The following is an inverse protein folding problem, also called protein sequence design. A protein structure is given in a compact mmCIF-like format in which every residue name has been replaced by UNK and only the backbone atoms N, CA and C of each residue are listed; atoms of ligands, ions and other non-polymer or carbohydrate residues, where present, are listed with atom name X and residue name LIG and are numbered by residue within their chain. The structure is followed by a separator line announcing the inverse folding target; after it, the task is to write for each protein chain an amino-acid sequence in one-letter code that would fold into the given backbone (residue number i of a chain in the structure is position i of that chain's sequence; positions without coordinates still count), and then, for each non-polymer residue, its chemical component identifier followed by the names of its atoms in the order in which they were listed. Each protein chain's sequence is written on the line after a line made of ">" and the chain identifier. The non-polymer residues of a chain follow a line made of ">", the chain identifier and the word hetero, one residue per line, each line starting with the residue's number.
data_IF_800727664294
#
_entry.id   IF_800727664294
#
_cell.length_a   1.000
_cell.length_b   1.000
_cell.length_c   1.000
_cell.angle_alpha   90.00
_cell.angle_beta   90.00
_cell.angle_gamma   90.00
#
_symmetry.space_group_name_H-M   'P 1'
#
loop_
_entity.id
_entity.type
_entity.pdbx_description
1 polymer ?
#
# COMPACT_ATOMS: atom_id res chain seq x y z
N UNK A 1 35.79 -0.50 1.26
CA UNK A 1 34.46 -1.29 0.87
C UNK A 1 33.51 -0.73 1.74
N UNK A 2 32.47 -0.41 0.56
CA UNK A 2 31.04 0.68 1.05
C UNK A 2 30.13 -0.55 1.68
N UNK A 3 29.20 -0.12 2.23
CA UNK A 3 28.01 -1.02 2.84
C UNK A 3 27.34 -2.05 1.36
N UNK A 4 27.57 -1.32 -0.03
CA UNK A 4 26.85 -2.22 -0.86
C UNK A 4 27.58 -2.95 -2.00
N UNK A 5 29.00 -2.84 -1.71
CA UNK A 5 29.99 -3.72 -2.82
C UNK A 5 30.07 -4.91 -3.11
N UNK A 6 29.35 -5.79 -1.86
CA UNK A 6 29.32 -6.70 -2.49
C UNK A 6 27.49 -7.11 -3.45
N UNK A 7 26.99 -6.17 -3.17
CA UNK A 7 25.77 -6.16 -4.35
C UNK A 7 26.00 -6.08 -5.55
N UNK A 8 26.92 -4.56 -5.71
CA UNK A 8 27.32 -4.02 -7.06
C UNK A 8 27.90 -5.45 -7.99
N UNK A 9 28.44 -6.20 -7.23
CA UNK A 9 29.35 -7.20 -7.86
C UNK A 9 28.10 -8.68 -8.50
N UNK A 10 26.93 -8.21 -8.49
CA UNK A 10 25.56 -8.49 -8.95
C UNK A 10 25.12 -8.16 -9.97
N UNK A 11 25.03 -9.48 -11.37
CA UNK A 11 24.90 -9.06 -12.66
C UNK A 11 23.30 -8.42 -12.55
N UNK A 12 22.79 -7.41 -13.43
CA UNK A 12 21.67 -6.41 -12.65
C UNK A 12 21.11 -5.84 -11.93
N UNK A 13 22.22 -5.79 -10.95
CA UNK A 13 22.33 -4.69 -9.50
C UNK A 13 22.32 -3.75 -9.79
N UNK A 14 21.55 -3.09 -9.75
CA UNK A 14 21.64 -1.12 -10.06
C UNK A 14 21.29 -0.72 -8.27
N UNK A 15 22.53 -0.17 -7.81
CA UNK A 15 22.19 0.84 -6.31
C UNK A 15 21.77 2.15 -6.39
N UNK A 16 21.87 2.61 -7.57
CA UNK A 16 21.23 4.05 -7.84
C UNK A 16 20.29 4.67 -8.12
N UNK A 17 19.46 3.29 -9.38
CA UNK A 17 17.91 3.24 -9.26
C UNK A 17 17.61 2.64 -7.53
N UNK A 18 17.88 1.75 -6.95
CA UNK A 18 17.58 1.43 -5.60
C UNK A 18 17.34 2.35 -4.63
N UNK A 19 18.60 3.27 -4.89
CA UNK A 19 18.37 4.66 -3.85
C UNK A 19 17.21 5.46 -4.38
N UNK A 20 17.09 5.40 -5.40
CA UNK A 20 16.13 6.60 -6.14
C UNK A 20 14.88 5.66 -6.23
N UNK A 21 14.13 4.59 -5.46
CA UNK A 21 13.00 4.20 -5.52
C UNK A 21 12.62 4.44 -4.48
N UNK A 22 11.44 4.31 -4.44
CA UNK A 22 10.12 4.39 -3.13
C UNK A 22 9.14 3.54 -3.15
N UNK A 23 9.39 2.37 -2.18
CA UNK A 23 7.99 1.64 -2.09
C UNK A 23 7.02 1.94 -0.62
N UNK A 24 5.59 1.61 -1.21
CA UNK A 24 4.74 1.50 -0.31
C UNK A 24 4.27 -0.09 0.36
N UNK A 25 4.92 -0.56 1.68
CA UNK A 25 4.56 -1.89 1.94
C UNK A 25 3.61 -2.02 2.85
N UNK A 26 2.53 -2.61 2.74
CA UNK A 26 1.15 -2.24 3.23
C UNK A 26 1.25 -3.57 4.28
N UNK A 27 1.23 -3.77 5.63
CA UNK A 27 1.02 -4.90 6.61
C UNK A 27 2.35 -4.90 7.28
N UNK A 28 2.87 -4.87 8.12
CA UNK A 28 4.09 -4.69 8.63
C UNK A 28 3.99 -6.08 10.18
N UNK A 29 3.00 -7.10 9.69
CA UNK A 29 3.24 -8.35 10.38
C UNK A 29 4.30 -9.26 9.89
N UNK A 30 4.17 -10.68 10.19
CA UNK A 30 5.51 -11.30 10.00
C UNK A 30 6.40 -11.35 8.45
N UNK A 31 5.35 -11.52 7.28
CA UNK A 31 5.14 -11.28 6.10
C UNK A 31 6.38 -10.00 5.99
N UNK A 32 6.05 -8.87 5.87
CA UNK A 32 6.16 -7.82 5.84
C UNK A 32 7.38 -6.70 6.49
N UNK A 33 7.40 -7.14 7.71
CA UNK A 33 8.60 -7.44 8.65
C UNK A 33 9.95 -8.05 8.16
N UNK A 34 9.97 -9.16 7.62
CA UNK A 34 10.86 -10.07 6.68
C UNK A 34 11.64 -8.89 5.62
N UNK A 35 9.69 -8.64 4.76
CA UNK A 35 10.47 -7.95 3.31
C UNK A 35 10.85 -6.49 3.63
N UNK A 36 10.36 -5.94 4.57
CA UNK A 36 10.66 -4.45 5.19
C UNK A 36 12.19 -4.82 5.52
N UNK A 37 12.82 -5.44 5.94
CA UNK A 37 14.24 -5.53 6.68
C UNK A 37 14.60 -5.91 5.27
N UNK A 38 14.55 -6.50 4.70
CA UNK A 38 15.18 -6.86 3.36
C UNK A 38 15.93 -5.81 2.42
N UNK A 39 14.77 -5.09 1.65
CA UNK A 39 14.55 -3.98 1.42
C UNK A 39 15.45 -2.94 1.50
N UNK A 40 15.14 -2.46 2.95
CA UNK A 40 16.12 -1.18 3.98
C UNK A 40 17.44 -1.78 4.05
N UNK A 41 17.80 -3.18 3.77
CA UNK A 41 19.10 -3.85 3.45
C UNK A 41 19.74 -3.86 2.19
N UNK A 42 18.90 -3.89 1.25
CA UNK A 42 19.09 -4.01 -0.07
C UNK A 42 19.88 -2.13 -0.37
N UNK A 43 18.95 -1.32 0.32
CA UNK A 43 19.28 0.12 0.08
C UNK A 43 18.39 0.91 -0.77
N UNK A 44 16.67 0.38 -0.62
CA UNK A 44 15.92 1.27 -1.01
C UNK A 44 15.84 2.12 -0.66
N UNK A 45 15.51 2.98 -1.16
CA UNK A 45 15.84 4.81 -1.06
C UNK A 45 14.78 5.69 0.46
N UNK A 46 13.49 4.91 -0.07
CA UNK A 46 12.55 5.00 0.37
C UNK A 46 11.43 4.07 0.41
N UNK A 47 11.19 3.73 2.12
CA UNK A 47 10.44 2.77 2.18
C UNK A 47 8.94 3.53 3.42
N UNK A 48 7.83 3.21 2.76
CA UNK A 48 6.51 3.89 3.32
C UNK A 48 5.90 2.43 4.06
N UNK A 49 5.80 2.32 5.32
CA UNK A 49 5.28 1.27 6.28
C UNK A 49 4.20 1.18 6.40
N UNK A 50 2.77 0.73 5.98
CA UNK A 50 1.64 0.90 6.34
C UNK A 50 0.72 0.00 7.07
N UNK A 51 0.86 0.14 8.61
CA UNK A 51 -0.26 -0.88 9.41
C UNK A 51 -0.59 -0.13 10.62
N UNK A 52 -2.49 -0.62 10.78
CA UNK A 52 -2.79 0.08 11.76
C UNK A 52 -3.06 -0.43 13.16
N UNK A 53 -2.06 -1.63 12.89
CA UNK A 53 -2.46 -2.46 14.19
C UNK A 53 -1.11 -2.13 15.14
N UNK A 54 -1.06 -2.42 16.55
CA UNK A 54 -0.19 -2.62 17.42
C UNK A 54 0.69 -4.08 17.68
N UNK A 55 1.74 -3.60 18.53
CA UNK A 55 2.76 -5.32 18.59
C UNK A 55 1.57 -5.65 19.80
N UNK A 56 1.49 -7.08 19.17
CA UNK A 56 0.94 -8.01 20.45
C UNK A 56 2.03 -9.31 20.46
N UNK A 57 1.81 -9.41 21.76
CA UNK A 57 2.97 -11.28 22.17
C UNK A 57 2.75 -12.03 20.81
N UNK A 58 1.44 -12.31 20.52
CA UNK A 58 1.56 -13.20 19.52
C UNK A 58 2.55 -13.07 17.71
N UNK A 59 2.96 -11.50 17.85
CA UNK A 59 3.58 -11.20 17.17
C UNK A 59 4.60 -11.67 17.09
N UNK A 60 5.61 -12.00 18.21
CA UNK A 60 6.84 -11.82 18.42
C UNK A 60 7.53 -13.31 18.25
N UNK A 61 6.54 -14.08 17.93
CA UNK A 61 7.32 -15.38 17.31
C UNK A 61 7.92 -15.35 15.60
N UNK A 62 7.42 -14.54 15.30
CA UNK A 62 7.66 -14.52 13.49
C UNK A 62 7.86 -13.50 13.31
N UNK A 63 7.81 -11.93 13.92
CA UNK A 63 8.21 -10.42 13.64
C UNK A 63 9.42 -10.19 13.91
N UNK A 64 10.59 -10.18 13.46
CA UNK A 64 12.11 -9.78 14.15
C UNK A 64 12.18 -8.48 14.44
N UNK A 65 11.08 -7.67 13.73
CA UNK A 65 11.95 -5.98 14.21
C UNK A 65 10.96 -5.76 15.43
N UNK A 66 9.98 -6.64 16.52
CA UNK A 66 9.55 -6.47 17.32
C UNK A 66 9.85 -6.70 18.66
N UNK A 67 9.70 -6.44 19.84
CA UNK A 67 10.54 -6.90 20.95
C UNK A 67 9.40 -6.75 21.89
N UNK A 68 8.93 -7.51 23.34
CA UNK A 68 8.45 -7.39 24.26
C UNK A 68 8.12 -6.04 24.47
N UNK A 69 9.16 -5.13 24.69
CA UNK A 69 8.85 -4.12 25.52
C UNK A 69 8.04 -3.37 24.63
N UNK A 70 8.11 -3.55 23.13
CA UNK A 70 7.15 -2.97 22.57
C UNK A 70 5.57 -3.31 22.21
N UNK A 71 5.30 -3.83 23.14
CA UNK A 71 3.76 -4.51 23.06
C UNK A 71 2.73 -3.19 23.03
N UNK A 72 1.83 -2.93 22.41
CA UNK A 72 1.04 -2.06 22.84
C UNK A 72 1.65 -0.65 22.08
N UNK A 73 2.28 -0.68 21.11
CA UNK A 73 2.72 0.13 20.27
C UNK A 73 2.83 -0.12 19.01
N UNK A 74 2.31 1.26 18.21
CA UNK A 74 2.16 0.92 16.63
C UNK A 74 3.12 0.01 16.11
N UNK A 75 2.43 -0.95 15.18
CA UNK A 75 3.72 -1.58 14.31
C UNK A 75 4.84 -0.95 13.53
N UNK A 76 4.30 -0.18 12.38
CA UNK A 76 4.32 0.63 11.34
C UNK A 76 5.38 1.77 12.49
N UNK A 77 5.64 2.37 13.34
CA UNK A 77 5.74 3.26 14.01
C UNK A 77 7.43 2.54 14.98
N UNK A 78 7.39 1.33 15.17
CA UNK A 78 7.90 0.72 15.99
C UNK A 78 8.94 -0.13 14.77
N UNK A 79 8.49 -0.79 13.75
CA UNK A 79 9.03 -1.11 12.55
C UNK A 79 10.47 0.11 11.66
N UNK A 80 9.95 1.18 11.43
CA UNK A 80 10.22 2.40 11.05
C UNK A 80 11.34 2.86 11.91
N UNK A 81 11.33 2.53 12.92
CA UNK A 81 12.37 3.57 13.93
C UNK A 81 13.93 2.25 13.84
N UNK A 82 12.59 0.91 13.75
CA UNK A 82 14.28 -0.16 13.69
C UNK A 82 14.69 -0.24 12.33
N UNK A 83 14.28 -0.21 11.23
CA UNK A 83 14.62 0.05 9.75
C UNK A 83 15.67 0.70 9.88
N UNK A 84 15.30 2.00 10.14
CA UNK A 84 16.50 3.64 10.57
C UNK A 84 17.47 3.08 11.17
N UNK A 85 17.43 2.38 11.67
CA UNK A 85 18.77 1.96 13.09
C UNK A 85 19.51 1.07 11.87
N UNK A 86 18.71 0.33 11.00
CA UNK A 86 19.69 -0.96 10.87
C UNK A 86 19.90 -0.32 9.17
N UNK A 87 19.54 0.32 8.77
CA UNK A 87 19.72 1.10 7.60
C UNK A 87 19.11 2.66 7.45
N UNK A 88 20.49 3.16 7.96
CA UNK A 88 20.44 4.91 8.06
C UNK A 88 20.04 5.28 6.74
N UNK A 89 20.99 4.70 5.84
CA UNK A 89 20.61 5.10 4.10
C UNK A 89 19.40 5.41 3.31
N UNK A 90 18.64 4.06 4.22
CA UNK A 90 17.00 4.37 3.90
C UNK A 90 16.16 5.36 4.74
N UNK A 91 15.45 5.78 3.96
CA UNK A 91 14.47 6.91 4.54
C UNK A 91 13.12 6.10 4.88
N UNK A 92 13.15 5.53 6.24
CA UNK A 92 11.54 4.91 6.48
C UNK A 92 10.58 5.86 7.37
N UNK A 93 9.03 5.88 6.42
CA UNK A 93 7.89 6.96 7.17
C UNK A 93 6.77 5.27 7.66
N UNK A 94 6.26 5.73 8.69
CA UNK A 94 5.35 5.13 9.29
C UNK A 94 3.98 5.45 9.03
N UNK A 95 2.70 4.73 8.95
CA UNK A 95 1.50 4.90 8.53
C UNK A 95 0.65 3.93 9.49
N UNK A 96 -0.14 4.44 10.30
CA UNK A 96 -0.61 3.75 11.18
C UNK A 96 -2.32 3.70 11.64
N UNK A 97 -2.52 4.56 9.79
CA UNK A 97 -3.78 4.49 10.17
C UNK A 97 -4.33 3.03 9.01
N UNK A 98 -5.57 2.97 9.20
CA UNK A 98 -5.57 1.54 7.85
C UNK A 98 -5.73 2.20 6.12
N UNK A 99 -5.63 1.06 5.68
CA UNK A 99 -4.94 1.23 4.50
C UNK A 99 -5.77 2.50 3.25
N UNK A 100 -6.86 2.18 3.73
CA UNK A 100 -8.23 2.67 3.13
C UNK A 100 -7.74 4.71 3.42
N UNK A 101 -7.83 4.63 4.62
CA UNK A 101 -7.28 6.54 5.56
C UNK A 101 -5.78 6.57 5.58
N UNK A 102 -5.06 5.43 4.92
CA UNK A 102 -3.43 5.64 5.58
C UNK A 102 -2.28 5.73 4.30
N UNK A 103 -3.28 5.57 3.21
CA UNK A 103 -2.40 5.28 1.55
C UNK A 103 -2.46 6.62 0.86
N UNK A 104 -2.32 7.71 0.10
CA UNK A 104 -3.12 8.78 -0.63
C UNK A 104 -2.76 7.80 -2.52
N UNK A 105 -3.98 7.92 -2.96
CA UNK A 105 -3.46 7.49 -4.54
C UNK A 105 -2.81 8.10 -5.25
N UNK A 106 -2.19 9.44 -4.98
CA UNK A 106 -1.51 9.47 -5.75
C UNK A 106 -0.23 9.15 -4.99
N UNK A 107 0.52 8.83 -3.61
CA UNK A 107 1.19 8.54 -3.52
C UNK A 107 2.01 6.62 -3.61
N UNK A 108 -0.05 5.89 -4.39
CA UNK A 108 0.39 4.69 -4.63
C UNK A 108 1.22 4.87 -6.07
N UNK A 109 0.35 6.22 -7.24
CA UNK A 109 0.84 6.02 -8.54
C UNK A 109 2.00 6.23 -8.61
N UNK A 110 2.71 7.14 -7.76
CA UNK A 110 3.84 7.47 -7.61
C UNK A 110 5.29 7.03 -7.75
N UNK A 111 4.37 5.73 -6.30
CA UNK A 111 5.80 4.33 -5.93
C UNK A 111 6.14 3.51 -6.74
N UNK A 112 7.46 3.45 -7.06
CA UNK A 112 8.06 2.46 -7.80
C UNK A 112 7.56 1.22 -7.89
N UNK A 113 6.96 0.31 -6.38
CA UNK A 113 6.31 -0.50 -6.33
C UNK A 113 6.00 -0.24 -5.04
N UNK A 114 4.60 -1.02 -4.83
CA UNK A 114 3.41 -1.62 -4.25
C UNK A 114 3.75 -2.72 -3.59
N UNK A 115 3.65 -3.18 -2.37
CA UNK A 115 4.18 -4.67 -1.75
C UNK A 115 2.90 -4.57 -0.73
N UNK A 116 1.78 -5.69 -0.94
CA UNK A 116 0.84 -6.11 0.00
C UNK A 116 1.69 -7.31 0.81
N UNK A 117 1.47 -7.33 2.52
CA UNK A 117 1.90 -7.86 2.95
C UNK A 117 0.68 -8.46 3.94
N UNK A 118 -0.59 -8.28 3.60
CA UNK A 118 -1.68 -7.89 3.87
C UNK A 118 -2.35 -9.97 4.43
N UNK A 119 -3.12 -10.16 5.32
CA UNK A 119 -3.01 -11.40 5.44
C UNK A 119 -4.84 -11.62 5.52
N UNK A 120 -5.51 -10.66 5.25
CA UNK A 120 -7.41 -10.63 4.93
C UNK A 120 -7.50 -10.30 3.37
N UNK A 121 -8.30 -11.06 3.08
CA UNK A 121 -8.84 -11.28 1.50
C UNK A 121 -9.17 -9.53 1.25
N UNK A 122 -9.89 -9.06 2.09
CA UNK A 122 -10.85 -8.14 1.77
C UNK A 122 -9.79 -6.61 1.61
N UNK A 123 -8.44 -6.93 2.54
CA UNK A 123 -7.39 -5.54 2.39
C UNK A 123 -6.61 -5.34 1.34
N UNK A 124 -6.53 -7.08 0.68
CA UNK A 124 -5.56 -7.21 -0.84
C UNK A 124 -6.71 -6.64 -1.66
N UNK A 125 -7.98 -7.24 -1.86
CA UNK A 125 -8.78 -6.59 -2.86
C UNK A 125 -9.18 -4.63 -2.54
N UNK A 126 -8.94 -4.53 -1.30
CA UNK A 126 -8.86 -3.20 -1.23
C UNK A 126 -7.61 -2.81 -2.11
N UNK A 127 -6.52 -2.95 -2.02
CA UNK A 127 -5.30 -2.29 -1.99
C UNK A 127 -5.01 -2.23 -3.25
N UNK A 128 -5.82 -3.47 -3.92
CA UNK A 128 -5.29 -4.25 -5.34
C UNK A 128 -6.20 -3.24 -6.44
N UNK A 129 -7.45 -3.06 -5.78
CA UNK A 129 -8.63 -2.23 -6.75
C UNK A 129 -7.96 -0.57 -7.02
N UNK A 130 -7.19 -0.16 -5.28
CA UNK A 130 -6.74 1.27 -5.55
C UNK A 130 -5.45 1.17 -6.46
N UNK A 131 -4.70 0.24 -6.45
CA UNK A 131 -3.12 0.21 -7.66
C UNK A 131 -3.55 0.26 -8.97
N UNK A 132 -4.45 -0.48 -9.53
CA UNK A 132 -5.67 -0.98 -10.34
C UNK A 132 -5.82 0.58 -11.21
N UNK A 133 -6.86 1.32 -10.12
CA UNK A 133 -7.04 2.73 -10.46
C UNK A 133 -5.96 3.26 -11.06
N UNK A 134 -5.09 3.24 -10.01
CA UNK A 134 -3.36 4.31 -10.27
C UNK A 134 -2.71 4.22 -11.11
N UNK A 135 -2.48 2.98 -11.67
CA UNK A 135 -1.62 2.06 -12.72
C UNK A 135 -0.36 1.61 -11.52
N UNK A 136 -0.32 1.84 -10.45
CA UNK A 136 0.56 1.16 -9.45
C UNK A 136 1.02 -0.35 -9.75
N UNK A 137 2.17 -0.64 -9.48
CA UNK A 137 2.71 -1.87 -9.61
C UNK A 137 2.60 -2.58 -8.61
N UNK A 138 1.82 -3.77 -8.34
CA UNK A 138 1.12 -4.61 -6.76
C UNK A 138 2.72 -5.71 -7.10
N UNK A 139 2.84 -5.72 -5.78
CA UNK A 139 3.74 -7.38 -5.63
C UNK A 139 3.09 -7.52 -4.16
N UNK A 140 2.45 -8.92 -4.24
CA UNK A 140 1.21 -9.20 -3.23
C UNK A 140 1.69 -10.74 -2.69
N UNK A 141 1.93 -10.85 -1.63
CA UNK A 141 2.38 -12.23 -0.91
C UNK A 141 1.43 -12.42 0.19
N UNK A 142 1.17 -13.81 0.34
CA UNK A 142 0.53 -14.87 0.72
C UNK A 142 0.76 -15.72 1.72
N UNK A 143 0.99 -16.17 2.69
CA UNK A 143 1.02 -17.50 3.30
C UNK A 143 0.25 -18.58 4.06
N UNK A 144 0.14 -19.42 4.00
CA UNK A 144 -0.21 -20.93 4.49
C UNK A 144 0.69 -21.75 5.23
N UNK A 145 0.24 -22.28 6.02
CA UNK A 145 0.62 -22.51 6.86
C UNK A 145 1.99 -23.77 6.87
N UNK A 146 2.62 -24.41 5.58
CA UNK A 146 3.86 -24.56 4.95
C UNK A 146 3.98 -24.55 3.99
N UNK A 147 3.34 -23.29 2.92
CA UNK A 147 3.78 -22.86 2.22
C UNK A 147 3.23 -21.22 1.83
N UNK A 148 3.26 -20.81 0.89
CA UNK A 148 3.04 -19.42 0.33
C UNK A 148 3.02 -19.17 -1.21
N UNK A 149 2.43 -17.65 -1.77
CA UNK A 149 2.02 -17.47 -2.93
C UNK A 149 3.04 -15.99 -2.84
N UNK A 150 3.70 -16.18 -3.90
CA UNK A 150 4.18 -14.36 -4.55
C UNK A 150 3.38 -14.23 -5.64
N UNK A 151 2.98 -12.79 -6.36
CA UNK A 151 2.17 -12.28 -7.41
C UNK A 151 2.73 -10.72 -7.81
N UNK A 152 3.34 -10.66 -9.07
CA UNK A 152 3.03 -9.45 -9.85
C UNK A 152 1.95 -9.17 -10.32
N UNK A 153 1.65 -7.85 -9.87
CA UNK A 153 -0.01 -7.63 -10.96
C UNK A 153 0.77 -6.55 -11.16
N UNK A 154 0.83 -6.52 -13.11
CA UNK A 154 0.58 -5.78 -14.04
C UNK A 154 -0.79 -5.11 -14.26
N UNK A 155 -0.67 -3.37 -14.60
CA UNK A 155 -1.62 -2.92 -14.58
C UNK A 155 -2.77 -3.68 -15.86
N UNK A 156 -2.34 -3.97 -16.92
CA UNK A 156 -2.85 -4.40 -18.16
C UNK A 156 -3.40 -6.29 -17.94
N UNK A 157 -2.83 -6.52 -16.62
CA UNK A 157 -2.55 -8.31 -16.42
C UNK A 157 -4.11 -8.64 -15.54
N UNK A 158 -3.90 -10.08 -14.94
CA UNK A 158 -5.15 -10.63 -14.61
C UNK A 158 -4.76 -9.84 -12.82
N UNK A 159 -5.92 -9.33 -12.40
CA UNK A 159 -5.50 -8.80 -10.89
C UNK A 159 -5.98 -9.94 -9.78
N UNK A 160 -5.83 -9.42 -8.90
CA UNK A 160 -6.35 -10.05 -7.72
C UNK A 160 -7.88 -11.01 -7.35
N UNK A 161 -8.60 -10.15 -7.94
CA UNK A 161 -10.36 -10.02 -8.25
C UNK A 161 -10.68 -11.18 -9.43
N UNK A 162 -9.65 -11.45 -10.35
CA UNK A 162 -9.68 -12.71 -11.27
C UNK A 162 -9.97 -13.66 -11.04
N UNK A 163 -9.36 -13.65 -9.73
CA UNK A 163 -9.02 -15.18 -9.65
C UNK A 163 -10.45 -15.72 -8.82
N UNK A 164 -11.53 -14.62 -7.80
CA UNK A 164 -12.56 -15.21 -7.33
C UNK A 164 -13.44 -14.89 -7.92
N UNK A 165 -13.96 -15.64 -6.91
CA UNK A 165 -16.14 -15.86 -7.21
C UNK A 165 -16.94 -14.78 -7.06
N UNK A 166 -17.96 -14.74 -7.07
CA UNK A 166 -18.54 -13.11 -6.75
C UNK A 166 -18.75 -13.38 -5.36
N UNK A 167 -18.83 -14.39 -5.04
CA UNK A 167 -19.33 -14.20 -3.43
C UNK A 167 -17.80 -14.18 -2.63
N UNK A 168 -16.94 -14.37 -3.35
CA UNK A 168 -15.48 -14.24 -2.46
C UNK A 168 -15.08 -11.94 -2.81
N UNK A 169 -15.50 -12.25 -3.79
CA UNK A 169 -15.49 -10.76 -4.55
C UNK A 169 -16.16 -9.42 -2.92
N UNK A 170 -17.69 -10.15 -3.10
CA UNK A 170 -18.66 -9.75 -2.28
C UNK A 170 -19.20 -9.45 -0.89
N UNK A 171 -17.77 -10.17 -0.18
CA UNK A 171 -16.69 -10.03 1.32
C UNK A 171 -16.38 -8.60 1.43
N UNK A 172 -16.49 -7.94 0.14
CA UNK A 172 -15.91 -6.02 0.51
C UNK A 172 -17.31 -5.49 0.32
N UNK A 173 -18.70 -6.41 0.26
CA UNK A 173 -19.57 -5.14 0.75
C UNK A 173 -20.60 -4.82 1.65
N UNK A 174 -19.96 -4.98 3.14
CA UNK A 174 -20.10 -4.57 3.92
C UNK A 174 -19.05 -4.18 4.45
N UNK A 175 -19.12 -2.87 4.63
CA UNK A 175 -18.49 -1.40 5.27
C UNK A 175 -18.75 -1.59 7.19
N UNK A 176 -19.71 -2.89 7.52
CA UNK A 176 -20.15 -2.64 8.72
C UNK A 176 -20.42 -4.50 9.14
N UNK A 177 -19.69 -5.38 8.35
CA UNK A 177 -19.88 -6.47 9.08
C UNK A 177 -18.94 -7.30 9.70
N UNK A 178 -19.18 -6.56 11.08
CA UNK A 178 -18.71 -7.02 12.68
C UNK A 178 -18.71 -8.40 12.73
N UNK A 179 -19.53 -8.93 11.68
CA UNK A 179 -19.82 -10.46 11.86
C UNK A 179 -19.76 -11.30 10.60
N UNK A 180 -19.12 -12.26 10.06
CA UNK A 180 -19.36 -13.28 9.93
C UNK A 180 -18.41 -14.47 9.84
N UNK A 181 -17.87 -15.64 10.78
CA UNK A 181 -17.20 -17.12 10.79
C UNK A 181 -15.98 -16.91 10.63
N UNK A 182 -14.86 -16.51 10.99
CA UNK A 182 -13.52 -16.02 11.20
C UNK A 182 -13.42 -17.98 11.31
N UNK A 183 -13.39 -18.83 9.90
CA UNK A 183 -13.15 -19.95 9.91
C UNK A 183 -11.10 -19.80 10.47
N UNK A 184 -10.87 -20.27 11.64
CA UNK A 184 -9.28 -20.21 11.59
C UNK A 184 -8.30 -20.73 10.54
N UNK A 185 -7.97 -19.77 10.12
CA UNK A 185 -6.59 -20.42 8.74
C UNK A 185 -6.03 -20.78 9.80
N UNK A 186 -5.41 -21.84 9.52
CA UNK A 186 -3.79 -22.35 10.18
C UNK A 186 -2.68 -21.26 9.70
N UNK A 187 -2.30 -20.29 11.14
CA UNK A 187 -1.13 -19.18 11.11
C UNK A 187 0.02 -20.18 10.08
N UNK A 188 0.86 -19.17 8.80
CA UNK A 188 1.95 -19.64 8.79
C UNK A 188 2.68 -19.32 9.98
N UNK A 189 3.74 -21.01 9.93
CA UNK A 189 4.83 -20.98 10.63
C UNK A 189 6.29 -19.92 10.26
N UNK A 190 6.66 -19.07 11.15
CA UNK A 190 7.34 -18.34 11.52
C UNK A 190 8.08 -18.42 10.39
N UNK A 191 9.36 -19.92 9.53
CA UNK A 191 9.82 -19.73 8.96
C UNK A 191 9.65 -19.46 7.56
N UNK A 192 8.29 -20.01 7.50
CA UNK A 192 7.21 -19.87 5.69
C UNK A 192 7.04 -18.36 5.77
N UNK A 193 7.03 -17.32 6.95
CA UNK A 193 6.67 -15.99 6.35
C UNK A 193 7.83 -15.49 6.35
N UNK A 194 9.10 -15.64 6.70
CA UNK A 194 10.87 -15.58 6.20
C UNK A 194 10.96 -15.71 4.86
N UNK A 195 10.40 -16.86 4.82
CA UNK A 195 10.73 -17.21 3.06
C UNK A 195 9.97 -16.74 2.26
N UNK A 196 8.70 -16.63 2.32
CA UNK A 196 7.66 -15.68 1.49
C UNK A 196 8.09 -14.32 1.60
N UNK A 197 8.83 -13.48 3.03
CA UNK A 197 9.12 -12.00 2.75
C UNK A 197 10.16 -12.23 2.08
N UNK A 198 11.36 -12.78 1.95
CA UNK A 198 12.49 -12.67 1.72
C UNK A 198 12.25 -12.94 0.11
N UNK A 199 11.44 -13.77 -0.45
CA UNK A 199 11.15 -14.15 -1.67
C UNK A 199 10.44 -12.80 -2.55
N UNK A 200 9.66 -11.90 -1.45
CA UNK A 200 8.74 -10.46 -2.15
C UNK A 200 10.34 -9.66 -2.04
N UNK A 201 10.61 -9.65 -1.19
CA UNK A 201 12.12 -8.73 -1.14
C UNK A 201 13.11 -9.10 -2.50
N UNK A 202 13.22 -10.32 -3.06
CA UNK A 202 14.19 -10.35 -4.09
C UNK A 202 13.17 -10.04 -5.32
N UNK A 203 12.21 -10.32 -5.61
CA UNK A 203 11.20 -10.17 -6.68
C UNK A 203 11.37 -8.20 -6.96
N UNK A 204 10.89 -7.95 -5.52
CA UNK A 204 11.17 -6.20 -5.79
C UNK A 204 12.27 -5.58 -6.12
N UNK A 205 13.55 -6.49 -4.98
CA UNK A 205 14.72 -5.92 -5.79
C UNK A 205 15.14 -5.87 -6.71
N UNK A 206 14.64 -7.32 -7.75
CA UNK A 206 15.00 -7.52 -9.55
C UNK A 206 14.66 -6.37 -10.35
N UNK A 207 12.89 -5.98 -9.74
CA UNK A 207 11.78 -5.17 -10.66
C UNK A 207 12.43 -3.64 -10.20
N UNK A 208 13.29 -3.44 -8.89
CA UNK A 208 13.49 -1.99 -8.99
C UNK A 208 15.04 -1.69 -9.38
N UNK A 209 15.69 -2.28 -9.85
CA UNK A 209 16.97 -2.21 -10.51
C UNK A 209 16.66 -2.10 -12.07
N UNK A 210 15.24 -2.83 -12.33
CA UNK A 210 14.97 -2.77 -13.65
C UNK A 210 15.01 -4.56 -14.58
N UNK A 211 15.28 -5.25 -14.19
CA UNK A 211 15.75 -6.90 -14.52
C UNK A 211 14.29 -7.66 -14.88
N UNK A 212 13.56 -6.95 -16.08
CA UNK A 212 12.62 -7.52 -16.01
C UNK A 212 11.24 -7.65 -15.75
N UNK A 213 9.68 -8.59 -16.49
CA UNK A 213 9.21 -8.63 -15.80
C UNK A 213 8.99 -10.09 -14.52
N UNK A 214 8.99 -9.81 -13.64
CA UNK A 214 8.94 -10.72 -12.28
C UNK A 214 8.05 -12.15 -13.01
N UNK A 215 8.25 -13.27 -12.30
CA UNK A 215 7.62 -14.68 -12.87
C UNK A 215 6.25 -14.42 -12.48
N UNK A 216 5.60 -13.61 -12.51
CA UNK A 216 4.17 -13.58 -12.70
C UNK A 216 3.57 -14.21 -11.45
N UNK A 217 3.04 -15.09 -11.24
CA UNK A 217 2.68 -15.76 -10.12
C UNK A 217 3.16 -17.11 -9.61
N UNK A 218 3.55 -16.95 -8.12
CA UNK A 218 4.72 -18.16 -7.66
C UNK A 218 4.16 -19.20 -6.78
N UNK A 219 3.80 -19.66 -6.89
CA UNK A 219 3.46 -20.75 -5.63
C UNK A 219 4.59 -21.51 -4.58
N UNK A 220 4.78 -21.88 -3.50
CA UNK A 220 5.88 -22.07 -2.55
C UNK A 220 5.26 -23.12 -1.65
N UNK A 221 5.60 -24.44 -1.86
CA UNK A 221 5.49 -25.58 -1.06
C UNK A 221 6.88 -25.37 -0.48
N UNK A 222 6.93 -25.04 1.13
CA UNK A 222 8.16 -25.12 1.88
C UNK A 222 8.58 -26.20 2.36
N UNK A 223 7.81 -27.15 2.53
CA UNK A 223 7.60 -28.76 3.56
C UNK A 223 7.61 -29.39 2.48
N UNK A 224 7.74 -29.54 1.10
CA UNK A 224 8.04 -30.12 0.01
C UNK A 224 9.37 -29.67 -0.51
N UNK A 225 9.83 -28.15 -0.73
CA UNK A 225 11.41 -27.68 -1.25
C UNK A 225 10.88 -27.14 -2.44
N UNK A 226 9.45 -26.87 -2.96
CA UNK A 226 9.13 -27.30 -4.49
C UNK A 226 9.02 -25.38 -4.75
N UNK A 227 8.66 -24.76 -5.79
CA UNK A 227 8.03 -23.64 -6.21
C UNK A 227 7.45 -24.11 -7.70
N UNK A 228 6.21 -23.48 -7.83
CA UNK A 228 5.79 -23.40 -9.28
C UNK A 228 5.04 -22.36 -9.47
N UNK A 229 5.41 -22.14 -10.84
CA UNK A 229 4.90 -20.80 -11.79
C UNK A 229 2.98 -20.99 -11.37
N UNK A 230 2.66 -20.37 -11.49
CA UNK A 230 1.14 -20.40 -11.72
C UNK A 230 0.54 -19.13 -12.81
N UNK A 231 0.13 -19.80 -13.92
CA UNK A 231 -1.04 -19.11 -14.43
C UNK A 231 -1.88 -18.44 -14.38
N UNK A 232 -1.83 -17.02 -14.22
CA UNK A 232 -3.50 -16.24 -13.63
C UNK A 232 -4.04 -16.52 -15.07
N UNK A 233 -5.63 -16.48 -15.41
CA UNK A 233 -6.16 -16.11 -16.49
C UNK A 233 -6.76 -14.32 -15.84
N UNK A 234 -7.09 -13.91 -17.07
CA UNK A 234 -7.72 -12.02 -16.79
C UNK A 234 -9.01 -12.76 -17.03
N UNK A 235 -9.91 -12.07 -15.81
CA UNK A 235 -11.65 -12.13 -15.99
C UNK A 235 -11.94 -10.92 -16.58
N UNK A 236 -12.54 -10.73 -18.39
CA UNK A 236 -12.60 -9.16 -18.90
C UNK A 236 -13.95 -8.86 -18.19
N UNK A 237 -14.30 -9.51 -17.05
CA UNK A 237 -16.02 -8.71 -16.73
C UNK A 237 -15.49 -8.64 -15.21
N UNK A 238 -14.23 -8.27 -14.80
CA UNK A 238 -13.53 -8.20 -13.44
C UNK A 238 -14.24 -6.65 -13.33
N UNK A 239 -14.85 -6.21 -12.27
CA UNK A 239 -14.96 -4.89 -12.17
C UNK A 239 -13.83 -4.35 -11.40
N UNK A 240 -12.88 -4.63 -10.70
CA UNK A 240 -11.83 -4.23 -10.12
C UNK A 240 -11.11 -3.65 -11.55
N UNK A 241 -11.60 -3.86 -12.81
CA UNK A 241 -10.34 -3.65 -14.35
C UNK A 241 -10.89 -2.12 -15.04
N UNK A 242 -12.30 -1.57 -14.12
CA UNK A 242 -12.83 -0.78 -14.74
C UNK A 242 -11.73 0.74 -13.77
N UNK A 243 -10.61 1.60 -15.10
CA UNK A 243 -10.11 2.53 -14.24
C UNK A 243 -11.44 3.60 -13.82
N UNK A 244 -10.71 4.86 -13.63
CA UNK A 244 -11.11 5.78 -13.58
C UNK A 244 -11.15 6.83 -14.45
N UNK A 245 -12.44 6.64 -15.28
CA UNK A 245 -13.00 7.46 -16.60
C UNK A 245 -12.43 8.59 -16.36
N UNK A 246 -11.06 9.27 -16.97
CA UNK A 246 -10.93 10.38 -17.40
C UNK A 246 -11.86 11.48 -17.08
N UNK A 247 -12.68 11.82 -17.63
CA UNK A 247 -13.91 12.27 -17.36
C UNK A 247 -14.31 13.11 -16.08
N UNK A 248 -13.91 11.39 -15.14
CA UNK A 248 -14.31 11.86 -13.89
C UNK A 248 -13.06 12.74 -12.99
N UNK A 249 -11.98 12.97 -13.13
CA UNK A 249 -10.66 13.31 -12.86
C UNK A 249 -10.85 15.39 -13.08
N UNK A 250 -11.13 15.69 -12.24
CA UNK A 250 -11.63 17.24 -12.74
C UNK A 250 -9.70 17.76 -11.89
N UNK A 251 -8.92 18.45 -12.67
CA UNK A 251 -7.91 19.36 -12.02
C UNK A 251 -8.68 20.74 -10.92
N UNK A 252 -7.88 20.41 -9.86
CA UNK A 252 -8.51 22.33 -9.48
C UNK A 252 -6.72 22.08 -9.12
N UNK A 253 -6.93 23.75 -9.23
CA UNK A 253 -5.86 24.72 -8.83
C UNK A 253 -4.86 24.97 -7.62
N UNK A 254 -5.36 23.66 -6.86
CA UNK A 254 -4.92 23.74 -5.11
C UNK A 254 -3.67 23.40 -4.99
N UNK A 255 -2.99 24.01 -3.89
CA UNK A 255 -1.55 23.33 -3.18
C UNK A 255 -1.94 22.42 -2.05
N UNK A 256 -0.76 21.83 -1.48
CA UNK A 256 -1.14 21.48 -0.29
C UNK A 256 -0.77 22.23 1.17
N UNK A 257 -0.47 23.77 0.65
CA UNK A 257 -0.31 25.05 1.52
C UNK A 257 -1.99 25.40 1.44
N UNK A 258 -3.14 25.32 1.02
CA UNK A 258 -4.14 25.39 0.27
C UNK A 258 -5.15 24.78 2.21
N UNK A 259 -5.81 25.36 2.45
CA UNK A 259 -6.91 25.15 3.21
C UNK A 259 -7.76 24.43 2.64
N UNK A 260 -9.13 23.46 3.52
CA UNK A 260 -9.74 22.66 3.33
C UNK A 260 -11.12 23.87 2.97
N UNK A 261 -11.18 24.49 2.96
CA UNK A 261 -12.38 25.60 3.02
C UNK A 261 -11.86 26.13 1.41
N UNK A 262 -10.65 26.20 1.10
CA UNK A 262 -10.57 26.78 -0.39
C UNK A 262 -10.99 25.51 -1.32
N UNK A 263 -10.76 24.18 -1.13
CA UNK A 263 -11.38 22.67 -1.73
C UNK A 263 -12.70 23.09 -1.88
N UNK A 264 -13.38 23.13 -0.88
CA UNK A 264 -14.80 23.09 -0.63
C UNK A 264 -15.71 24.35 -1.58
N UNK A 265 -14.59 24.94 -2.31
CA UNK A 265 -15.43 26.28 -3.19
C UNK A 265 -15.66 25.39 -4.65
N UNK A 266 -14.79 24.77 -4.84
CA UNK A 266 -14.92 23.65 -5.69
C UNK A 266 -16.43 22.52 -5.67
N UNK A 267 -16.89 22.26 -4.53
CA UNK A 267 -17.99 21.43 -4.82
C UNK A 267 -19.11 22.37 -4.76
N UNK A 268 -20.62 21.32 -5.22
CA UNK A 268 -21.49 21.36 -5.26
C UNK A 268 -22.34 21.41 -3.95
N UNK A 269 -23.11 22.40 -3.38
CA UNK A 269 -23.83 21.68 -2.14
C UNK A 269 -24.05 20.37 -1.45
N UNK A 270 -24.13 20.17 -1.98
CA UNK A 270 -24.65 18.30 -2.30
C UNK A 270 -23.36 17.38 -2.16
N UNK A 271 -21.89 17.79 -2.48
CA UNK A 271 -20.77 17.48 -2.62
C UNK A 271 -19.90 17.23 -1.95
N UNK A 272 -19.35 16.46 -1.27
CA UNK A 272 -18.06 16.50 0.11
C UNK A 272 -17.00 15.67 -0.63
N UNK A 273 -15.98 16.49 -0.34
CA UNK A 273 -14.54 15.20 -0.41
C UNK A 273 -14.13 15.06 0.90
N UNK A 274 -13.72 13.93 0.19
CA UNK A 274 -13.06 13.11 1.26
C UNK A 274 -11.67 13.04 1.30
N UNK A 275 -10.95 13.04 2.35
CA UNK A 275 -9.52 12.91 2.64
C UNK A 275 -9.03 11.81 3.17
N UNK A 276 -7.51 11.80 3.35
CA UNK A 276 -7.15 10.06 3.85
C UNK A 276 -6.77 11.11 5.12
N UNK A 277 -6.65 10.07 6.56
CA UNK A 277 -6.17 10.78 8.02
C UNK A 277 -4.92 11.03 7.72
N UNK A 278 -4.64 12.24 8.87
CA UNK A 278 -3.33 12.54 9.16
C UNK A 278 -2.39 11.87 10.10
N UNK A 279 -1.27 12.10 10.15
CA UNK A 279 -0.14 11.80 11.16
C UNK A 279 -0.49 12.28 12.12
N UNK A 280 -0.29 11.92 13.77
CA UNK A 280 -0.01 11.78 14.82
C UNK A 280 1.13 12.83 15.17
N UNK A 281 0.75 14.07 15.05
CA UNK A 281 2.14 15.18 15.72
C UNK A 281 1.57 16.34 16.42
N UNK A 282 0.16 16.78 16.63
CA UNK A 282 0.24 18.13 17.41
C UNK A 282 -1.30 17.69 17.59
N UNK A 283 -1.87 17.84 18.67
CA UNK A 283 -3.22 17.55 19.39
C UNK A 283 -4.33 16.85 18.68
N UNK A 284 -5.51 15.93 19.21
CA UNK A 284 -5.83 14.91 19.00
C UNK A 284 -7.69 15.28 18.45
N UNK A 285 -7.11 16.06 17.47
CA UNK A 285 -8.88 16.62 16.48
C UNK A 285 -9.12 14.99 15.99
N UNK A 286 -9.83 14.37 16.55
CA UNK A 286 -10.90 13.53 15.96
C UNK A 286 -11.08 13.48 14.55
N UNK A 287 -10.67 12.11 13.96
CA UNK A 287 -10.81 11.26 12.62
C UNK A 287 -12.23 11.62 12.22
N UNK A 288 -11.83 12.80 10.84
CA UNK A 288 -13.14 12.59 9.96
C UNK A 288 -12.05 12.48 8.33
N UNK A 289 -13.00 10.89 8.18
CA UNK A 289 -12.72 10.78 6.96
C UNK A 289 -13.07 12.16 5.35
N UNK A 290 -13.64 13.21 6.48
CA UNK A 290 -13.91 13.78 5.21
C UNK A 290 -13.70 15.48 5.94
N UNK A 291 -13.18 16.46 4.53
CA UNK A 291 -12.47 17.09 5.16
C UNK A 291 -12.86 18.90 5.10
N UNK A 292 -14.65 18.82 5.16
CA UNK A 292 -14.73 19.36 5.74
C UNK A 292 -14.83 19.21 7.71
N UNK A 293 -14.73 18.57 8.20
CA UNK A 293 -14.30 18.36 9.96
C UNK A 293 -13.25 19.07 9.83
N UNK A 294 -12.42 19.30 9.17
CA UNK A 294 -10.81 19.65 9.36
C UNK A 294 -11.08 21.05 10.55
N UNK A 295 -9.94 21.05 11.48
CA UNK A 295 -10.07 22.42 12.23
C UNK A 295 -9.94 23.51 11.12
N UNK A 296 -10.85 24.66 11.32
CA UNK A 296 -10.49 26.37 10.72
C UNK A 296 -9.15 26.75 10.93
N UNK A 297 -8.88 26.20 9.44
CA UNK A 297 -7.39 27.08 9.14
C UNK A 297 -6.07 26.10 9.20
N UNK A 298 -6.42 24.92 9.16
CA UNK A 298 -5.86 23.86 9.15
C UNK A 298 -5.05 24.00 7.21
N UNK A 299 -4.19 23.51 7.11
CA UNK A 299 -3.57 23.23 5.72
C UNK A 299 -3.83 21.57 4.83
N UNK A 300 -4.05 21.91 4.11
CA UNK A 300 -4.23 20.55 3.53
C UNK A 300 -2.53 19.44 4.12
N UNK A 301 -1.65 19.83 3.48
CA UNK A 301 -0.31 19.14 4.42
C UNK A 301 -0.59 18.66 5.83
N UNK A 302 -1.02 19.82 6.57
CA UNK A 302 -1.02 19.22 8.21
C UNK A 302 -2.45 17.94 7.93
N UNK A 303 -2.97 18.41 7.12
CA UNK A 303 -3.85 16.83 6.91
C UNK A 303 -3.45 15.83 6.34
N UNK A 304 -2.13 15.53 5.71
CA UNK A 304 -1.05 14.22 5.15
C UNK A 304 -1.86 14.48 4.05
N UNK A 305 -2.21 15.48 3.17
CA UNK A 305 -2.56 15.39 1.67
C UNK A 305 -1.56 15.55 0.92
N UNK A 306 -0.89 14.65 0.57
CA UNK A 306 -0.23 14.59 -0.76
C UNK A 306 -0.08 15.70 -1.77
N UNK A 307 1.13 16.51 -2.17
CA UNK A 307 1.29 17.13 -3.44
C UNK A 307 0.66 15.84 -4.32
N UNK A 308 -0.07 16.65 -5.24
CA UNK A 308 -0.56 15.88 -6.70
C UNK A 308 -1.68 14.65 -6.37
N UNK A 309 -2.24 14.93 -4.80
CA UNK A 309 -3.74 13.93 -4.47
C UNK A 309 -4.30 13.95 -5.41
N UNK A 310 -5.09 12.82 -5.60
CA UNK A 310 -6.45 12.26 -6.27
C UNK A 310 -7.58 12.31 -5.26
N UNK A 311 -8.57 13.40 -4.79
CA UNK A 311 -8.98 12.94 -4.00
C UNK A 311 -10.75 12.87 -3.96
N UNK A 312 -11.44 11.46 -3.69
CA UNK A 312 -12.88 11.38 -3.76
C UNK A 312 -14.23 12.36 -3.55
N UNK A 313 -15.03 12.56 -4.39
CA UNK A 313 -15.93 13.83 -3.91
C UNK A 313 -17.07 12.78 -4.21
N UNK A 314 -17.97 12.43 -3.07
CA UNK A 314 -18.63 12.02 -2.93
C UNK A 314 -20.32 13.14 -3.35
N UNK A 315 -21.66 12.62 -4.13
CA UNK A 315 -22.64 13.63 -4.30
C UNK A 315 -23.58 12.94 -3.66
N UNK A 316 -24.35 13.57 -2.63
CA UNK A 316 -25.46 12.75 -1.76
C UNK A 316 -26.61 13.58 -2.49
N UNK A 317 -27.61 12.85 -2.45
CA UNK A 317 -28.93 12.71 -3.00
C UNK A 317 -29.57 11.69 -3.56
N UNK A 318 -30.63 12.45 -4.69
CA UNK A 318 -31.17 11.39 -5.70
C UNK A 318 -30.51 10.92 -6.61
N UNK A 319 -29.14 11.01 -7.31
CA UNK A 319 -28.34 10.54 -7.58
C UNK A 319 -27.03 10.62 -7.00
N UNK A 320 -26.61 9.61 -6.49
CA UNK A 320 -25.14 9.07 -5.65
C UNK A 320 -24.52 8.56 -7.19
N UNK A 321 -23.37 9.50 -6.83
CA UNK A 321 -22.49 9.27 -7.65
C UNK A 321 -21.31 9.70 -6.92
N UNK A 322 -19.59 9.53 -7.56
CA UNK A 322 -18.31 9.47 -7.58
C UNK A 322 -17.20 10.48 -8.37
N UNK A 323 -17.06 11.39 -8.09
CA UNK A 323 -15.92 12.12 -9.16
C UNK A 323 -14.36 12.45 -8.38
N UNK A 324 -13.17 12.99 -8.81
CA UNK A 324 -12.34 12.74 -8.31
C UNK A 324 -11.94 14.12 -8.45
N UNK A 325 -11.01 15.01 -7.44
CA UNK A 325 -10.29 15.85 -7.71
C UNK A 325 -8.66 15.81 -7.62
N UNK A 326 -7.93 16.00 -8.69
CA UNK A 326 -6.31 15.78 -8.54
C UNK A 326 -5.89 17.48 -8.50
N UNK A 327 -4.81 17.55 -7.57
CA UNK A 327 -4.14 18.82 -6.78
C UNK A 327 -3.50 19.04 -7.96
N UNK A 328 -3.56 20.21 -8.33
CA UNK A 328 -2.32 20.76 -9.45
C UNK A 328 -1.68 21.99 -9.09
N UNK A 329 -0.44 22.19 -9.33
CA UNK A 329 -0.10 23.45 -9.12
C UNK A 329 -0.75 24.83 -9.74
N UNK A 330 -1.19 25.82 -9.33
CA UNK A 330 -1.64 26.49 -10.17
C UNK A 330 -0.91 27.07 -11.16
N UNK A 331 -0.98 26.45 -12.59
CA UNK A 331 -0.06 26.94 -13.52
C UNK A 331 0.00 26.17 -14.89
N UNK A 332 0.02 25.08 -14.25
CA UNK A 332 0.53 23.53 -14.86
C UNK A 332 -1.03 23.33 -16.14
N UNK A 333 -0.98 23.61 -17.01
CA UNK A 333 -1.68 23.25 -17.76
C UNK A 333 -1.76 21.49 -18.37
N UNK A 334 -2.90 21.05 -17.84
CA UNK A 334 -2.69 19.38 -17.77
C UNK A 334 -2.12 19.02 -19.65
N UNK A 335 -1.06 18.39 -19.19
CA UNK A 335 -0.75 17.49 -20.54
C UNK A 335 -1.85 16.49 -20.25
N UNK A 336 -2.06 15.66 -21.16
CA UNK A 336 -3.20 14.51 -21.25
C UNK A 336 -1.91 13.72 -21.68
N UNK A 337 -1.97 12.41 -20.47
CA UNK A 337 -0.91 11.09 -21.09
C UNK A 337 -2.27 10.31 -20.71
#
# INVERSE_FOLDING_TARGET
>A
MGRFDRHALIAGWDQRRLAESTVVLCGVGALGNQCAQALALAGVGRLVLCDPDEVSESNLSRAPLFRAADIGRPKATVAARRLTKLSPVTRVDARTAPLVSGVGLAELRDASLVVSCLDSLAARLQLAGRCLQTGAPLLDGGTSAWGGEIRLYEPSGPCFGCGLTARDRAAQDDPWACADAVVPEAGASAPVSALVGSWLAVTAVRLLCGAGSGPGVVRVDAAGGTAAPVTPRRDPDCPLHTPIPAGLVAPVPHTVLSTPADLTDHLAPEETVMTWAPLPGSAPTRASTRLADAPPGARLADLGVAPREILPVLTTGRTRGIRYLELSEAGGKGTPR
#
